data_IF_417052681312
#
_entry.id   IF_417052681312
#
_cell.length_a   1.000
_cell.length_b   1.000
_cell.length_c   1.000
_cell.angle_alpha   90.00
_cell.angle_beta   90.00
_cell.angle_gamma   90.00
#
_symmetry.space_group_name_H-M   'P 1'
#
loop_
_entity.id
_entity.type
_entity.pdbx_description
1 polymer ?
#
# COMPACT_ATOMS: atom_id res chain seq x y z
N UNK A 1 1.14 7.74 13.14
CA UNK A 1 1.78 7.21 12.22
C UNK A 1 1.99 8.53 11.57
N UNK A 2 3.35 8.21 11.31
CA UNK A 2 3.99 9.66 10.24
C UNK A 2 3.90 9.22 8.60
N UNK A 3 3.12 9.94 7.63
CA UNK A 3 3.15 9.58 6.39
C UNK A 3 3.30 10.52 5.45
N UNK A 4 4.04 12.09 6.28
CA UNK A 4 4.53 12.84 5.32
C UNK A 4 6.21 12.64 5.76
N UNK A 5 7.10 13.12 5.00
CA UNK A 5 8.20 12.83 5.60
C UNK A 5 8.83 14.47 5.65
N UNK A 6 8.55 15.11 5.54
CA UNK A 6 9.17 16.90 5.27
C UNK A 6 10.22 17.02 4.99
N UNK A 7 10.83 17.33 5.87
CA UNK A 7 12.50 17.52 5.73
C UNK A 7 13.52 16.23 6.11
N UNK A 8 12.57 15.00 6.61
CA UNK A 8 13.04 13.86 6.99
C UNK A 8 13.36 12.81 5.78
N UNK A 9 14.15 11.91 6.22
CA UNK A 9 14.66 10.33 5.60
C UNK A 9 13.43 10.15 5.07
N UNK A 10 12.97 9.41 3.33
CA UNK A 10 12.51 8.68 2.75
C UNK A 10 11.94 7.38 3.77
N UNK A 11 10.64 7.56 3.86
CA UNK A 11 9.85 5.91 4.19
C UNK A 11 10.18 4.98 3.52
N UNK A 12 10.78 4.04 3.93
CA UNK A 12 11.15 2.43 3.29
C UNK A 12 9.90 1.71 3.85
N UNK A 13 9.58 1.10 2.91
CA UNK A 13 8.13 0.18 2.52
C UNK A 13 8.77 -1.23 2.25
N UNK A 14 8.80 -1.82 3.07
CA UNK A 14 8.88 -3.90 2.45
C UNK A 14 7.56 -4.44 1.43
N UNK A 15 7.67 -4.45 0.23
CA UNK A 15 6.43 -4.98 -0.58
C UNK A 15 6.03 -6.41 -0.02
N UNK A 16 4.94 -6.43 0.41
CA UNK A 16 4.52 -7.92 0.62
C UNK A 16 5.58 -8.59 1.71
N UNK A 17 6.26 -8.09 2.69
CA UNK A 17 7.11 -8.24 3.48
C UNK A 17 8.27 -7.55 2.74
N UNK A 18 9.67 -8.74 2.30
CA UNK A 18 10.54 -8.65 1.47
C UNK A 18 10.42 -9.30 0.21
N UNK A 19 9.84 -9.68 -0.63
CA UNK A 19 9.66 -10.68 -1.48
C UNK A 19 10.66 -10.97 -2.31
N UNK A 20 11.36 -10.39 -2.62
CA UNK A 20 13.03 -10.27 -2.78
C UNK A 20 13.80 -11.77 -1.95
N UNK A 21 13.64 -11.71 -0.95
CA UNK A 21 14.21 -12.22 -0.11
C UNK A 21 14.14 -13.59 0.04
N UNK A 22 12.47 -13.50 1.09
CA UNK A 22 11.52 -14.77 1.54
C UNK A 22 10.77 -14.52 0.90
N UNK A 23 9.47 -15.74 0.92
CA UNK A 23 8.08 -15.90 0.29
C UNK A 23 7.43 -14.69 0.48
N UNK A 24 6.65 -14.16 -0.91
CA UNK A 24 6.07 -13.02 -0.53
C UNK A 24 4.65 -13.28 0.43
N UNK A 25 4.12 -12.21 1.54
CA UNK A 25 3.40 -12.16 2.41
C UNK A 25 3.44 -13.13 3.40
N UNK A 26 4.37 -13.65 3.70
CA UNK A 26 4.94 -14.64 4.70
C UNK A 26 5.58 -14.13 6.18
N UNK A 27 5.69 -14.79 7.14
CA UNK A 27 6.17 -13.66 8.27
C UNK A 27 7.77 -13.96 8.46
N UNK A 28 8.57 -14.53 7.45
CA UNK A 28 9.87 -15.03 7.17
C UNK A 28 10.18 -13.63 6.28
N UNK A 29 9.28 -12.95 5.57
CA UNK A 29 9.15 -12.06 4.71
C UNK A 29 9.45 -10.56 5.61
N UNK A 30 8.21 -10.82 6.20
CA UNK A 30 8.40 -9.17 7.56
C UNK A 30 9.37 -9.37 8.28
N UNK A 31 9.82 -10.56 8.68
CA UNK A 31 11.38 -10.91 9.99
C UNK A 31 12.39 -10.18 8.88
N UNK A 32 12.92 -10.36 7.58
CA UNK A 32 13.40 -9.86 6.82
C UNK A 32 13.39 -8.49 6.74
N UNK A 33 12.42 -8.07 6.61
CA UNK A 33 12.02 -6.43 6.34
C UNK A 33 12.73 -5.65 7.64
N UNK A 34 11.80 -6.61 8.54
CA UNK A 34 12.61 -5.57 10.31
C UNK A 34 13.44 -5.57 10.26
N UNK A 35 14.75 -6.67 9.98
CA UNK A 35 16.18 -6.70 9.89
C UNK A 35 16.97 -5.56 8.92
N UNK A 36 16.33 -5.31 8.03
CA UNK A 36 16.41 -3.82 6.94
C UNK A 36 16.20 -2.85 7.95
N UNK A 37 15.14 -2.68 9.06
CA UNK A 37 14.58 -1.29 9.26
C UNK A 37 14.13 -1.14 8.60
N UNK A 38 12.86 -1.48 7.85
CA UNK A 38 12.07 -0.43 7.58
C UNK A 38 10.96 0.24 8.28
N UNK A 39 10.43 1.17 7.42
CA UNK A 39 9.44 1.96 8.18
C UNK A 39 7.87 1.42 8.51
N UNK A 40 7.61 0.52 7.31
CA UNK A 40 6.68 0.07 7.03
C UNK A 40 6.31 -1.14 6.16
N UNK A 41 5.91 -2.72 6.54
CA UNK A 41 5.54 -3.52 5.73
C UNK A 41 4.59 -3.24 5.13
N UNK A 42 4.12 -3.57 4.10
CA UNK A 42 3.31 -3.74 2.92
C UNK A 42 2.64 -5.12 2.78
N UNK A 43 1.15 -5.47 2.96
CA UNK A 43 1.07 -6.44 2.85
C UNK A 43 -0.48 -6.88 2.24
N UNK A 44 -0.44 -7.61 1.14
CA UNK A 44 -1.83 -7.91 0.41
C UNK A 44 -3.03 -8.64 1.65
N UNK A 45 -4.22 -8.23 1.35
CA UNK A 45 -5.33 -9.02 2.36
C UNK A 45 -6.28 -9.17 1.37
N UNK A 46 -6.28 -10.77 1.60
CA UNK A 46 -7.34 -11.14 1.14
C UNK A 46 -8.15 -11.52 1.92
N UNK A 47 -9.56 -12.27 1.11
CA UNK A 47 -9.95 -13.52 2.17
C UNK A 47 -10.66 -14.00 1.05
N UNK A 48 -10.42 -15.74 1.78
CA UNK A 48 -10.38 -17.11 1.45
C UNK A 48 -11.45 -17.98 2.88
N UNK A 49 -11.93 -18.45 2.09
CA UNK A 49 -12.49 -19.70 3.08
C UNK A 49 -12.94 -19.45 4.51
N UNK A 50 -13.63 -18.13 4.41
CA UNK A 50 -14.71 -17.73 5.52
C UNK A 50 -13.61 -16.46 5.97
N UNK A 51 -12.39 -16.67 6.09
CA UNK A 51 -10.97 -15.85 6.77
C UNK A 51 -10.42 -15.24 5.80
N UNK A 52 -9.76 -13.97 6.13
CA UNK A 52 -8.99 -13.26 5.86
C UNK A 52 -7.67 -13.78 6.08
N UNK A 53 -6.91 -13.58 4.89
CA UNK A 53 -5.00 -14.20 5.11
C UNK A 53 -4.73 -13.27 4.23
N UNK A 54 -3.09 -13.29 4.79
CA UNK A 54 -2.36 -12.40 3.80
C UNK A 54 -1.68 -13.15 2.48
N UNK A 55 -2.21 -12.69 1.73
CA UNK A 55 -2.23 -13.22 0.59
C UNK A 55 -2.22 -12.45 -0.81
N UNK A 56 -2.22 -12.04 -2.41
CA UNK A 56 -2.61 -11.12 -3.70
C UNK A 56 -3.74 -11.78 -3.85
N UNK A 57 -4.05 -13.21 -4.09
CA UNK A 57 -4.74 -13.52 -4.92
C UNK A 57 -5.06 -15.46 -4.46
N UNK A 58 -6.27 -15.76 -4.75
CA UNK A 58 -6.45 -17.11 -4.18
C UNK A 58 -5.49 -18.59 -4.91
N UNK A 59 -5.06 -17.74 -6.28
CA UNK A 59 -4.06 -18.99 -6.48
C UNK A 59 -2.77 -19.09 -6.09
N UNK A 60 -2.70 -17.71 -5.16
CA UNK A 60 -1.37 -17.73 -4.50
C UNK A 60 -1.14 -18.00 -3.61
N UNK A 61 -2.45 -18.65 -2.75
CA UNK A 61 -2.81 -19.37 -1.56
C UNK A 61 -2.42 -20.50 -1.47
N UNK A 62 -1.63 -20.79 -0.64
CA UNK A 62 -1.43 -22.61 0.16
C UNK A 62 -2.33 -22.90 1.48
N UNK A 63 -1.95 -24.25 1.76
CA UNK A 63 -2.78 -24.82 3.02
C UNK A 63 -1.54 -23.62 3.99
N UNK A 64 -0.06 -23.55 4.09
CA UNK A 64 0.87 -22.99 4.69
C UNK A 64 0.38 -21.25 4.69
N UNK A 65 -0.67 -20.71 3.78
CA UNK A 65 -0.89 -19.18 4.19
C UNK A 65 -1.19 -18.77 5.66
N UNK A 66 -0.63 -17.68 5.59
CA UNK A 66 -0.66 -16.97 7.31
C UNK A 66 -1.96 -16.35 7.20
N UNK A 67 -2.92 -16.78 7.98
CA UNK A 67 -3.93 -15.52 8.34
C UNK A 67 -3.65 -14.31 8.88
N UNK A 68 -4.60 -13.49 8.58
CA UNK A 68 -4.32 -12.11 9.25
C UNK A 68 -4.46 -11.67 10.10
N UNK A 69 -5.29 -12.81 11.17
CA UNK A 69 -5.01 -12.69 12.83
C UNK A 69 -3.32 -13.31 13.48
N UNK A 70 -2.73 -14.06 12.45
CA UNK A 70 -1.56 -14.78 13.05
C UNK A 70 -0.89 -13.39 12.58
N UNK A 71 -0.80 -12.85 11.20
CA UNK A 71 0.19 -12.29 11.25
C UNK A 71 0.20 -10.92 12.01
N UNK A 72 -1.05 -9.78 12.70
CA UNK A 72 -1.34 -9.06 13.04
C UNK A 72 -0.79 -9.44 14.52
N UNK A 73 -0.99 -10.52 15.04
CA UNK A 73 -0.33 -10.98 16.51
C UNK A 73 0.77 -10.61 16.41
N UNK A 74 1.61 -11.51 14.94
CA UNK A 74 3.32 -11.74 14.78
C UNK A 74 3.54 -9.92 15.07
N UNK A 75 2.89 -9.18 13.94
CA UNK A 75 3.43 -7.48 14.37
C UNK A 75 3.41 -6.87 15.15
N UNK A 76 2.09 -7.41 15.94
CA UNK A 76 2.05 -6.68 17.38
C UNK A 76 3.20 -7.06 18.63
N UNK A 77 3.53 -7.92 18.92
CA UNK A 77 4.54 -8.68 19.52
C UNK A 77 6.02 -8.47 18.54
N UNK A 78 6.52 -8.38 17.86
CA UNK A 78 7.95 -8.95 16.95
C UNK A 78 7.88 -7.13 16.71
N UNK A 79 7.00 -6.37 16.17
CA UNK A 79 7.03 -5.02 15.29
C UNK A 79 6.30 -3.73 15.82
N UNK A 80 6.87 -3.19 17.03
CA UNK A 80 5.57 -2.89 17.77
C UNK A 80 5.80 -1.26 17.06
N UNK A 81 6.73 -0.66 16.77
CA UNK A 81 6.96 0.04 16.02
C UNK A 81 7.08 0.84 14.65
N UNK A 82 6.69 -0.62 13.82
CA UNK A 82 6.92 -0.57 12.16
C UNK A 82 5.23 -0.09 11.78
N UNK A 83 5.18 0.35 10.80
CA UNK A 83 4.00 0.69 10.34
C UNK A 83 3.14 -0.62 9.29
N UNK A 84 1.90 -0.49 9.06
CA UNK A 84 1.18 -1.28 8.68
C UNK A 84 1.04 -1.02 7.12
N UNK A 85 1.10 -1.30 5.78
CA UNK A 85 0.65 -0.91 4.60
C UNK A 85 -0.58 -1.98 4.56
N UNK A 86 -2.01 -1.80 4.52
CA UNK A 86 -2.61 -2.99 4.30
C UNK A 86 -2.90 -2.77 2.70
N UNK A 87 -2.71 -3.74 1.85
CA UNK A 87 -3.83 -3.36 0.26
C UNK A 87 -4.47 -4.51 0.34
N UNK A 88 -5.65 -3.80 0.06
CA UNK A 88 -7.10 -5.02 -0.11
C UNK A 88 -7.42 -4.86 -0.82
N UNK A 89 -7.35 -6.44 -1.59
CA UNK A 89 -7.52 -7.06 -2.86
C UNK A 89 -8.66 -7.27 -3.36
N UNK A 90 -9.90 -7.60 -2.29
CA UNK A 90 -11.23 -7.47 -2.32
C UNK A 90 -12.13 -6.84 -1.04
N UNK A 91 -13.34 -6.72 -1.66
CA UNK A 91 -14.29 -5.92 -0.52
C UNK A 91 -15.55 -6.41 -0.30
N UNK A 92 -16.34 -5.93 0.82
CA UNK A 92 -16.79 -6.54 1.52
C UNK A 92 -16.49 -7.41 2.80
N UNK A 93 -15.31 -6.91 3.21
CA UNK A 93 -14.98 -7.89 4.36
C UNK A 93 -14.04 -6.27 5.81
N UNK A 94 -14.87 -5.39 5.49
CA UNK A 94 -14.14 -3.84 5.90
C UNK A 94 -14.44 -4.17 7.64
N UNK A 95 -15.76 -4.40 7.95
CA UNK A 95 -15.55 -5.19 9.38
C UNK A 95 -14.89 -6.12 9.91
N UNK A 96 -14.77 -7.09 9.36
CA UNK A 96 -13.89 -8.04 9.60
C UNK A 96 -12.43 -7.40 9.96
N UNK A 97 -11.67 -7.08 8.79
CA UNK A 97 -10.44 -6.39 8.89
C UNK A 97 -10.05 -4.85 10.13
N UNK A 98 -11.48 -4.29 10.54
CA UNK A 98 -11.34 -3.14 11.61
C UNK A 98 -10.99 -4.07 12.97
N UNK A 99 -12.36 -4.74 13.05
CA UNK A 99 -11.67 -5.57 14.20
C UNK A 99 -10.91 -6.41 14.65
N UNK A 100 -10.06 -7.20 13.60
CA UNK A 100 -9.02 -7.75 14.01
C UNK A 100 -7.65 -6.75 14.35
N UNK A 101 -7.79 -5.68 13.82
CA UNK A 101 -7.23 -4.34 13.76
C UNK A 101 -6.97 -3.75 15.56
N UNK A 102 -8.29 -3.47 15.49
CA UNK A 102 -8.73 -3.10 17.06
C UNK A 102 -8.18 -4.36 18.05
N UNK A 103 -8.41 -5.84 17.48
CA UNK A 103 -8.06 -6.77 18.73
C UNK A 103 -6.58 -6.70 18.60
N UNK A 104 -5.76 -6.10 17.51
CA UNK A 104 -4.66 -6.63 18.13
C UNK A 104 -3.59 -5.09 18.04
N UNK A 105 -4.52 -3.79 18.45
CA UNK A 105 -4.21 -2.76 18.74
C UNK A 105 -3.17 -1.89 17.72
N UNK A 106 -3.88 -2.26 16.08
CA UNK A 106 -2.97 -2.39 15.12
C UNK A 106 -3.38 -0.95 14.45
N UNK A 107 -4.76 -0.02 14.98
CA UNK A 107 -5.41 0.76 14.51
C UNK A 107 -4.22 2.11 13.96
N UNK A 108 -3.79 2.50 14.79
CA UNK A 108 -3.71 3.72 14.36
C UNK A 108 -2.13 4.15 13.64
N UNK A 109 -1.16 2.81 13.77
CA UNK A 109 0.01 2.39 12.67
C UNK A 109 -0.64 1.75 11.72
N UNK A 110 -1.74 1.46 11.00
CA UNK A 110 -2.27 0.90 9.92
C UNK A 110 -2.80 2.39 8.62
N UNK A 111 -2.08 1.62 7.33
CA UNK A 111 -2.33 2.75 6.23
C UNK A 111 -3.32 1.93 5.11
N UNK A 112 -4.51 1.73 5.26
CA UNK A 112 -5.14 0.99 4.41
C UNK A 112 -5.38 1.79 3.21
N UNK A 113 -5.20 0.68 2.18
CA UNK A 113 -4.78 0.78 0.60
C UNK A 113 -5.95 0.39 -0.05
N UNK A 114 -6.55 0.55 -1.01
CA UNK A 114 -6.96 0.29 -2.24
C UNK A 114 -7.45 1.27 -3.36
N UNK A 115 -7.50 0.71 -4.62
CA UNK A 115 -8.62 1.70 -5.45
C UNK A 115 -9.78 1.78 -5.53
N UNK A 116 -10.60 0.82 -4.58
CA UNK A 116 -11.85 0.68 -4.59
C UNK A 116 -13.08 2.42 -3.21
N UNK A 117 -13.41 3.05 -3.77
CA UNK A 117 -13.57 4.08 -3.22
C UNK A 117 -14.68 3.42 -2.22
N UNK A 118 -15.43 2.47 -2.55
CA UNK A 118 -16.92 2.56 -1.40
C UNK A 118 -16.08 1.53 -0.45
N UNK A 119 -14.65 0.63 -0.27
CA UNK A 119 -14.53 0.30 0.73
C UNK A 119 -13.50 0.87 1.31
N UNK A 120 -12.97 2.20 0.84
CA UNK A 120 -12.31 3.24 1.79
C UNK A 120 -13.44 3.85 2.70
N UNK A 121 -14.83 4.10 1.80
CA UNK A 121 -15.68 5.23 2.61
C UNK A 121 -16.33 4.41 3.85
N UNK A 122 -16.00 2.87 3.48
CA UNK A 122 -16.93 1.77 4.72
C UNK A 122 -16.21 1.70 5.82
N UNK A 123 -14.40 1.61 5.70
CA UNK A 123 -13.40 1.98 6.41
C UNK A 123 -13.58 3.17 7.06
N UNK A 124 -13.98 4.24 6.35
CA UNK A 124 -14.04 5.77 7.15
C UNK A 124 -15.14 5.65 8.27
N UNK A 125 -16.31 5.03 7.59
CA UNK A 125 -17.53 4.87 8.55
C UNK A 125 -17.41 4.19 9.74
N UNK A 126 -16.59 3.11 10.03
CA UNK A 126 -16.97 1.93 10.46
C UNK A 126 -15.18 2.28 11.56
N UNK A 127 -14.34 2.73 11.14
CA UNK A 127 -13.26 3.34 11.91
C UNK A 127 -12.71 4.55 11.14
N UNK A 128 -13.11 5.99 11.78
CA UNK A 128 -12.69 7.49 11.67
C UNK A 128 -11.21 7.33 11.27
N UNK A 129 -10.90 6.58 12.96
CA UNK A 129 -8.96 7.04 13.34
C UNK A 129 -7.77 6.44 12.20
N UNK A 130 -8.26 5.49 11.16
CA UNK A 130 -7.81 4.28 10.89
C UNK A 130 -7.43 5.56 9.20
N UNK A 131 -5.95 4.81 9.22
CA UNK A 131 -5.81 6.15 7.65
C UNK A 131 -5.79 5.51 6.76
N UNK A 132 -6.70 6.36 5.84
CA UNK A 132 -6.56 5.19 4.37
C UNK A 132 -5.76 5.84 3.00
N UNK A 133 -5.25 4.98 2.14
CA UNK A 133 -4.64 5.46 0.90
C UNK A 133 -5.39 5.56 -0.23
N UNK A 134 -5.44 6.14 -0.78
CA UNK A 134 -5.99 5.85 -2.51
C UNK A 134 -4.87 5.35 -3.26
N UNK A 135 -5.32 4.05 -3.79
CA UNK A 135 -4.39 3.34 -4.78
C UNK A 135 -4.66 4.32 -6.38
N UNK A 136 -3.77 4.35 -6.95
CA UNK A 136 -3.77 4.73 -8.33
C UNK A 136 -2.28 4.46 -9.20
N UNK A 137 -2.72 4.35 -10.81
CA UNK A 137 -4.29 3.87 -11.30
C UNK A 137 -4.58 2.54 -10.62
N UNK A 138 -5.30 2.14 -11.04
CA UNK A 138 -5.98 0.66 -10.95
C UNK A 138 -4.39 -0.29 -11.84
N UNK A 139 -3.92 -1.32 -11.91
CA UNK A 139 -3.00 -1.72 -12.71
C UNK A 139 -3.60 -2.61 -13.77
N UNK A 140 -5.19 -2.79 -13.83
CA UNK A 140 -5.60 -3.19 -15.24
C UNK A 140 -6.49 -2.88 -15.01
N UNK A 141 -7.35 -2.92 -16.46
CA UNK A 141 -8.89 -2.44 -16.57
C UNK A 141 -9.47 -3.86 -17.15
N UNK A 142 -10.94 -4.22 -16.78
CA UNK A 142 -11.77 -5.43 -16.65
C UNK A 142 -12.21 -4.99 -18.66
N UNK A 143 -11.95 -5.49 -19.73
CA UNK A 143 -12.32 -5.45 -20.95
C UNK A 143 -13.53 -6.60 -21.14
N UNK A 144 -14.55 -6.34 -22.05
CA UNK A 144 -15.53 -7.27 -22.17
C UNK A 144 -16.44 -8.01 -21.39
N UNK A 145 -17.62 -8.94 -21.56
CA UNK A 145 -18.11 -9.73 -21.02
C UNK A 145 -17.32 -10.85 -20.16
N UNK A 146 -15.76 -11.51 -20.53
CA UNK A 146 -15.81 -11.89 -19.86
C UNK A 146 -14.76 -11.25 -18.83
N UNK A 147 -14.55 -10.20 -18.54
CA UNK A 147 -13.77 -9.57 -17.26
C UNK A 147 -12.16 -9.72 -17.69
N UNK A 148 -11.51 -9.77 -18.90
CA UNK A 148 -9.93 -10.07 -19.33
C UNK A 148 -9.80 -8.87 -18.92
N UNK A 149 -8.18 -9.21 -18.33
CA UNK A 149 -8.12 -8.08 -17.47
C UNK A 149 -6.71 -7.82 -18.46
N UNK A 150 -6.58 -6.53 -18.94
CA UNK A 150 -5.77 -6.18 -19.73
C UNK A 150 -4.96 -4.94 -19.05
N UNK A 151 -3.32 -4.86 -19.24
CA UNK A 151 -2.95 -3.97 -18.04
C UNK A 151 -2.62 -2.51 -19.21
N UNK A 152 -2.56 -1.61 -18.06
CA UNK A 152 -2.55 -0.26 -18.82
C UNK A 152 -1.58 -0.02 -19.36
N UNK A 153 -1.62 0.64 -20.46
CA UNK A 153 -0.32 0.73 -21.13
C UNK A 153 0.23 1.62 -21.85
N UNK A 154 0.91 2.53 -22.43
CA UNK A 154 1.53 3.94 -23.11
C UNK A 154 0.73 4.95 -23.34
N UNK A 155 0.03 5.14 -24.36
CA UNK A 155 -0.36 6.44 -24.00
C UNK A 155 -2.13 6.48 -22.86
N UNK A 156 -2.50 5.81 -22.75
CA UNK A 156 -3.60 5.62 -21.51
C UNK A 156 -2.70 5.81 -19.80
N UNK A 157 -1.19 5.71 -20.01
CA UNK A 157 -0.82 5.66 -18.80
C UNK A 157 -0.17 7.33 -18.83
N UNK A 158 0.30 7.43 -20.09
CA UNK A 158 1.09 9.17 -20.63
C UNK A 158 -0.43 10.25 -19.55
N UNK A 159 -1.80 10.02 -20.37
CA UNK A 159 -2.82 10.77 -20.42
C UNK A 159 -3.18 10.85 -18.62
N UNK A 160 -3.23 9.29 -18.04
CA UNK A 160 -3.56 9.13 -16.90
C UNK A 160 -2.47 10.12 -15.60
N UNK A 161 -1.16 9.86 -16.24
CA UNK A 161 -0.19 10.75 -15.62
C UNK A 161 -0.24 12.13 -15.51
N UNK A 162 -0.50 13.07 -16.95
CA UNK A 162 -0.98 13.99 -17.02
C UNK A 162 -2.23 14.60 -16.46
N UNK A 163 -3.57 14.18 -16.03
CA UNK A 163 -4.75 13.86 -16.07
C UNK A 163 -4.71 14.29 -13.97
N UNK A 164 -3.35 13.42 -13.50
CA UNK A 164 -3.64 13.25 -12.27
C UNK A 164 -3.51 14.42 -11.39
N UNK A 165 -2.85 15.43 -11.19
CA UNK A 165 -2.50 16.18 -10.61
C UNK A 165 -3.82 16.86 -10.52
N UNK A 166 -4.82 17.19 -11.54
CA UNK A 166 -5.90 17.65 -11.39
C UNK A 166 -7.35 16.80 -10.78
N UNK A 167 -7.04 15.88 -10.58
CA UNK A 167 -7.61 14.55 -9.52
C UNK A 167 -7.17 14.08 -8.55
N UNK A 168 -5.99 14.78 -8.17
CA UNK A 168 -5.69 14.26 -6.63
C UNK A 168 -7.20 14.86 -5.47
N UNK A 169 -7.28 16.24 -5.53
CA UNK A 169 -8.23 16.51 -4.74
C UNK A 169 -9.62 15.74 -4.60
N UNK A 170 -10.30 15.52 -5.93
CA UNK A 170 -11.11 14.70 -5.90
C UNK A 170 -11.08 13.37 -5.89
N UNK A 171 -10.17 12.92 -5.82
CA UNK A 171 -10.01 11.52 -5.55
C UNK A 171 -9.66 11.17 -3.96
N UNK A 172 -8.68 12.21 -3.14
CA UNK A 172 -8.03 11.89 -1.84
C UNK A 172 -9.76 12.35 -0.38
N UNK A 173 -10.49 13.52 -1.34
CA UNK A 173 -11.37 13.92 -0.48
C UNK A 173 -12.60 13.01 -0.84
N UNK A 174 -12.99 12.35 -1.52
CA UNK A 174 -14.29 11.17 -1.94
C UNK A 174 -13.75 9.79 -0.98
N UNK A 175 -12.54 9.95 0.26
CA UNK A 175 -12.62 8.91 0.55
C UNK A 175 -12.40 9.17 1.67
N UNK A 176 -11.52 10.44 2.38
CA UNK A 176 -10.85 11.12 3.31
C UNK A 176 -9.74 10.43 3.70
N UNK A 177 -9.06 10.45 2.07
CA UNK A 177 -7.40 9.45 2.30
C UNK A 177 -6.52 10.80 3.05
N UNK A 178 -5.58 10.42 3.42
CA UNK A 178 -4.29 10.86 3.91
C UNK A 178 -2.73 10.51 3.50
N UNK A 179 -3.18 9.43 2.39
CA UNK A 179 -2.18 9.59 1.43
C UNK A 179 -2.82 8.86 -0.04
N UNK A 180 -1.73 8.43 -0.70
CA UNK A 180 -1.92 8.17 -2.36
C UNK A 180 -0.70 6.91 -2.30
N UNK A 181 -1.14 6.15 -2.37
CA UNK A 181 -0.13 5.07 -3.33
C UNK A 181 -0.08 5.17 -4.58
N UNK A 182 0.99 5.73 -5.32
CA UNK A 182 1.29 5.41 -6.87
C UNK A 182 1.97 4.98 -7.30
N UNK A 183 1.58 4.41 -8.59
CA UNK A 183 2.46 3.73 -9.89
C UNK A 183 3.36 4.37 -9.59
N UNK A 184 5.12 3.82 -9.86
CA UNK A 184 5.69 4.70 -10.98
C UNK A 184 6.08 5.48 -11.47
N UNK A 185 4.64 4.66 -12.60
CA UNK A 185 4.77 5.48 -14.16
C UNK A 185 3.56 6.19 -14.02
N UNK A 186 3.03 6.57 -12.99
CA UNK A 186 2.11 7.91 -13.17
C UNK A 186 2.72 8.98 -12.00
N UNK A 187 3.37 8.77 -11.53
CA UNK A 187 3.88 9.93 -10.51
C UNK A 187 5.32 11.05 -11.24
N UNK A 188 4.36 12.58 -10.73
CA UNK A 188 4.93 13.50 -11.24
C UNK A 188 5.32 14.49 -10.01
N UNK A 189 6.60 15.71 -10.43
CA UNK A 189 7.07 16.36 -9.65
C UNK A 189 5.20 17.26 -9.06
N UNK A 190 4.53 17.50 -10.51
CA UNK A 190 3.18 18.65 -10.53
C UNK A 190 1.83 17.47 -9.20
N UNK A 191 2.51 16.26 -9.25
CA UNK A 191 1.59 15.32 -8.46
C UNK A 191 2.29 15.64 -7.00
N UNK A 192 3.18 15.31 -6.94
CA UNK A 192 3.43 14.78 -5.39
C UNK A 192 3.33 16.95 -4.78
N UNK A 193 3.70 17.63 -5.42
CA UNK A 193 3.00 19.25 -4.95
C UNK A 193 1.80 19.12 -4.54
N UNK A 194 1.30 18.82 -5.26
CA UNK A 194 -0.12 18.79 -4.89
C UNK A 194 -0.43 18.08 -3.72
N UNK A 195 -0.19 16.74 -3.83
CA UNK A 195 -0.40 15.97 -2.79
C UNK A 195 -0.35 16.95 -1.42
N UNK A 196 0.98 17.24 -1.64
CA UNK A 196 1.19 18.22 -0.26
C UNK A 196 0.78 19.51 0.12
N UNK A 197 0.36 20.05 -0.74
CA UNK A 197 -0.27 21.49 -1.07
C UNK A 197 -1.75 20.65 0.51
N UNK A 198 -2.59 19.67 -0.03
CA UNK A 198 -3.44 19.15 0.86
C UNK A 198 -3.07 18.45 2.02
N UNK A 199 -1.58 18.15 2.42
CA UNK A 199 -1.55 17.35 3.70
C UNK A 199 -1.52 16.00 3.65
N UNK A 200 -1.38 15.66 2.07
CA UNK A 200 -1.60 14.43 1.15
C UNK A 200 0.07 13.62 1.32
N UNK A 201 0.07 12.24 2.01
CA UNK A 201 1.51 11.74 1.57
C UNK A 201 1.67 11.02 0.40
N UNK A 202 2.59 10.47 -0.13
CA UNK A 202 2.74 9.58 -1.32
C UNK A 202 3.79 8.55 -1.44
N UNK A 203 3.34 7.90 -1.34
CA UNK A 203 3.50 6.09 -1.45
C UNK A 203 3.69 5.70 -3.27
N UNK A 204 5.26 5.41 -3.21
CA UNK A 204 5.00 4.88 -4.88
C UNK A 204 5.68 3.09 -5.00
N UNK A 205 5.05 2.32 -5.72
CA UNK A 205 5.25 1.26 -6.10
C UNK A 205 5.69 1.11 -7.48
N UNK A 206 5.92 -0.06 -7.73
CA UNK A 206 7.07 -0.79 -7.07
C UNK A 206 8.61 -0.54 -7.31
N UNK A 207 9.14 -0.44 -6.82
CA UNK A 207 10.51 0.37 -6.93
C UNK A 207 11.81 -0.70 -6.24
N UNK A 208 12.67 -1.27 -7.05
CA UNK A 208 13.42 -2.23 -6.88
C UNK A 208 14.76 -2.27 -7.62
N UNK A 209 15.34 -0.49 -8.20
CA UNK A 209 16.25 -0.21 -8.68
C UNK A 209 16.78 1.22 -8.14
N UNK A 210 18.12 1.19 -7.70
CA UNK A 210 18.48 2.03 -6.49
C UNK A 210 18.56 3.59 -7.57
N UNK A 211 18.55 3.60 -9.10
CA UNK A 211 18.26 5.07 -10.09
C UNK A 211 17.06 5.28 -9.79
N UNK A 212 15.87 4.47 -9.41
CA UNK A 212 14.69 5.00 -9.25
C UNK A 212 14.15 5.12 -7.70
N UNK A 213 15.25 4.99 -6.79
CA UNK A 213 15.60 5.90 -5.72
C UNK A 213 15.58 6.67 -5.29
N UNK A 214 16.87 7.36 -6.14
CA UNK A 214 17.64 8.75 -6.10
C UNK A 214 16.41 9.69 -6.86
N UNK A 215 16.04 9.23 -8.10
CA UNK A 215 15.10 9.96 -8.92
C UNK A 215 14.01 10.50 -8.48
N UNK A 216 13.34 9.37 -7.35
CA UNK A 216 11.72 9.66 -6.56
C UNK A 216 12.06 10.33 -5.65
N UNK A 217 13.32 10.16 -4.98
CA UNK A 217 13.50 11.32 -3.96
C UNK A 217 13.75 12.08 -4.16
N UNK A 218 14.30 12.74 -5.63
CA UNK A 218 14.47 14.05 -5.39
C UNK A 218 13.21 14.71 -6.56
N UNK A 219 11.94 13.62 -6.63
CA UNK A 219 10.96 14.01 -6.91
C UNK A 219 10.02 14.58 -5.49
N UNK A 220 10.51 14.43 -4.31
CA UNK A 220 9.62 14.58 -2.74
C UNK A 220 8.82 13.96 -2.75
N UNK A 221 8.97 12.50 -3.11
CA UNK A 221 7.78 11.59 -2.76
C UNK A 221 7.96 10.87 -1.18
N UNK A 222 7.16 10.70 -0.67
CA UNK A 222 7.37 10.37 1.59
C UNK A 222 7.93 9.10 1.53
N UNK A 223 7.19 7.70 0.95
CA UNK A 223 7.72 6.66 0.47
C UNK A 223 7.82 5.79 -0.64
N UNK A 224 8.83 4.88 -0.35
CA UNK A 224 8.73 3.61 -1.13
C UNK A 224 8.54 1.91 -1.12
N UNK A 225 7.95 1.86 -2.04
CA UNK A 225 7.57 0.45 -1.59
C UNK A 225 7.96 -0.58 -2.64
N UNK A 226 9.34 -1.44 -1.91
CA UNK A 226 10.11 -2.44 -2.87
C UNK A 226 10.39 -3.88 -2.17
N UNK A 227 10.75 -4.58 -3.43
CA UNK A 227 10.63 -6.12 -3.22
C UNK A 227 12.03 -6.60 -2.40
N UNK A 228 12.86 -5.51 -2.78
CA UNK A 228 14.23 -5.66 -2.15
C UNK A 228 14.81 -4.57 -1.62
N UNK A 229 15.01 -4.39 -0.01
CA UNK A 229 15.38 -3.15 0.64
C UNK A 229 16.68 -2.86 0.46
N UNK A 230 17.59 -3.44 -0.04
CA UNK A 230 18.46 -3.32 -0.56
C UNK A 230 19.18 -2.74 -1.55
N UNK A 231 17.93 -2.38 -2.05
CA UNK A 231 17.86 -0.44 -2.90
C UNK A 231 18.12 0.46 -2.58
N UNK A 232 17.84 0.53 -0.90
CA UNK A 232 18.30 1.93 -0.22
C UNK A 232 19.66 1.85 0.50
N UNK A 233 20.67 0.79 -0.02
CA UNK A 233 21.45 0.79 0.86
C UNK A 233 22.66 1.72 -0.61
N UNK A 234 23.25 2.69 0.07
CA UNK A 234 24.09 3.86 -0.67
C UNK A 234 25.35 3.12 -1.51
#
# INVERSE_FOLDING_TARGET
>A
MRLLRGDGPLLRVGHRGEAALAPANSIEAVEAALVHGVDFVELDVFFADGKLVVGHSRRELTATSVTLDEMFAFLADRAPRTGLLADLKLSGHDRQLVDALRAHGLVDRTLACTNHAPTLNNLRRIEPALARSRTYPRGHVYLGRRRRQVPIKGPVLWAMKKALPHRIESLTAEVGARAMTLSRRVVSRAAVEHCHELGIGVFVWTVNRADLVRRLDLLGVDGLITDDPRVFAD
#
